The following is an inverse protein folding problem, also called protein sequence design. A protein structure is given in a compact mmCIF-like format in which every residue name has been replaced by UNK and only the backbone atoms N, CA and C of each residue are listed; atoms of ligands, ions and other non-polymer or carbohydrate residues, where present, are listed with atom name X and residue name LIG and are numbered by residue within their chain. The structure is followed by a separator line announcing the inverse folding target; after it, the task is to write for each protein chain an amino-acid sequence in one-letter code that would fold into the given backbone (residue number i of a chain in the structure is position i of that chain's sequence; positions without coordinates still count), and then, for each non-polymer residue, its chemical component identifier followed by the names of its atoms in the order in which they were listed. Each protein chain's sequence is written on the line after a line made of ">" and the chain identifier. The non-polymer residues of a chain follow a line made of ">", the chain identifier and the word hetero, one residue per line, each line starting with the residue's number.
data_IF_040803365988
#
_entry.id   IF_040803365988
#
_cell.length_a   1.000
_cell.length_b   1.000
_cell.length_c   1.000
_cell.angle_alpha   90.00
_cell.angle_beta   90.00
_cell.angle_gamma   90.00
#
_symmetry.space_group_name_H-M   'P 1'
#
loop_
_entity.id
_entity.type
_entity.pdbx_description
1 polymer ?
#
# COMPACT_ATOMS: atom_id res chain seq x y z
N UNK A 1 4.93 -7.85 -17.31
CA UNK A 1 6.06 -7.59 -16.60
C UNK A 1 6.11 -5.89 -15.81
N UNK A 2 6.23 -6.24 -14.67
CA UNK A 2 6.56 -4.38 -14.00
C UNK A 2 7.80 -3.97 -13.65
N UNK A 3 8.46 -3.69 -14.04
CA UNK A 3 10.27 -3.66 -13.82
C UNK A 3 10.42 -2.64 -12.83
N UNK A 4 9.52 -1.79 -12.23
CA UNK A 4 9.56 -1.57 -10.82
C UNK A 4 8.10 -1.49 -10.25
N UNK A 5 8.04 -1.59 -8.86
CA UNK A 5 7.12 -1.62 -8.09
C UNK A 5 7.25 0.04 -7.26
N UNK A 6 6.19 0.77 -7.78
CA UNK A 6 5.82 1.77 -7.17
C UNK A 6 4.50 2.17 -6.87
N UNK A 7 3.95 3.22 -6.40
CA UNK A 7 2.69 3.84 -6.56
C UNK A 7 2.55 4.89 -7.44
N UNK A 8 1.97 4.49 -8.72
CA UNK A 8 2.23 5.84 -9.65
C UNK A 8 1.35 7.22 -9.46
N UNK A 9 0.24 6.88 -8.21
CA UNK A 9 -0.46 7.70 -7.96
C UNK A 9 -1.00 7.94 -6.28
N UNK A 10 -0.10 7.33 -5.01
CA UNK A 10 0.21 7.29 -4.11
C UNK A 10 1.43 7.61 -3.39
N UNK A 11 1.22 8.76 -2.07
CA UNK A 11 2.51 9.73 -2.02
C UNK A 11 2.20 9.06 -0.25
N UNK A 12 3.17 8.80 -0.06
CA UNK A 12 3.35 8.37 1.63
C UNK A 12 3.76 9.83 2.16
N UNK A 13 2.84 10.42 3.23
CA UNK A 13 3.40 11.07 3.90
C UNK A 13 4.18 11.54 5.66
N UNK A 14 3.97 10.12 5.51
CA UNK A 14 5.10 9.90 7.01
C UNK A 14 4.14 9.16 7.70
N UNK A 15 4.47 8.88 9.25
CA UNK A 15 3.83 8.24 10.22
C UNK A 15 3.17 9.02 11.36
N UNK A 16 2.11 8.49 12.25
CA UNK A 16 1.66 8.88 13.18
C UNK A 16 1.75 8.04 14.33
N UNK A 17 2.02 7.63 15.24
CA UNK A 17 2.43 6.71 16.17
C UNK A 17 2.77 5.29 15.35
N UNK A 18 1.88 4.60 15.12
CA UNK A 18 2.36 2.95 14.86
C UNK A 18 1.15 3.11 13.32
N UNK A 19 0.59 4.04 12.92
CA UNK A 19 0.10 4.41 11.65
C UNK A 19 0.73 4.74 9.93
N UNK A 20 1.29 4.49 9.38
CA UNK A 20 1.62 5.26 8.03
C UNK A 20 0.53 5.80 6.85
N UNK A 21 0.30 7.24 6.93
CA UNK A 21 -0.70 7.85 6.31
C UNK A 21 0.01 8.32 4.90
N UNK A 22 -1.14 8.15 3.85
CA UNK A 22 -0.92 7.95 2.67
C UNK A 22 -2.11 8.60 1.99
N UNK A 23 -1.32 9.59 0.81
CA UNK A 23 -2.77 10.42 -0.07
C UNK A 23 -2.82 9.48 -1.10
N UNK A 24 -3.91 9.09 -1.86
CA UNK A 24 -3.82 8.65 -3.63
C UNK A 24 -4.62 9.16 -4.21
N UNK A 25 -4.10 9.86 -5.15
CA UNK A 25 -4.82 10.78 -6.26
C UNK A 25 -4.50 12.06 -6.55
N UNK A 26 -2.98 12.35 -5.37
CA UNK A 26 -3.01 13.74 -5.36
C UNK A 26 -1.75 14.28 -6.31
N UNK A 27 -1.70 13.40 -7.57
CA UNK A 27 -0.83 13.95 -8.28
C UNK A 27 0.08 12.91 -8.95
N UNK A 28 1.00 13.70 -10.14
CA UNK A 28 2.59 12.52 -10.54
C UNK A 28 3.07 11.90 -9.17
N UNK A 29 3.47 11.01 -9.38
CA UNK A 29 4.92 10.45 -9.11
C UNK A 29 5.69 9.86 -9.93
N UNK A 30 7.17 9.57 -9.21
CA UNK A 30 7.82 8.66 -10.13
C UNK A 30 7.51 8.00 -11.08
N UNK A 31 6.70 7.15 -10.65
CA UNK A 31 5.89 5.68 -11.11
C UNK A 31 4.82 5.92 -11.63
N UNK A 32 4.40 7.07 -12.20
CA UNK A 32 3.19 7.24 -12.41
C UNK A 32 3.05 6.39 -14.15
N UNK A 33 4.42 5.80 -14.52
CA UNK A 33 4.26 5.86 -16.10
C UNK A 33 3.67 6.58 -17.12
N UNK A 34 2.72 6.91 -17.58
CA UNK A 34 2.06 7.25 -18.79
C UNK A 34 0.51 8.00 -18.21
N UNK A 35 0.32 7.52 -16.55
CA UNK A 35 -0.80 7.96 -15.92
C UNK A 35 -0.63 9.47 -15.04
N UNK A 36 -1.94 10.08 -14.84
CA UNK A 36 -2.12 11.25 -14.39
C UNK A 36 -1.29 11.60 -13.78
N UNK A 37 -1.38 10.45 -12.53
CA UNK A 37 -1.88 10.80 -10.81
C UNK A 37 -2.58 11.14 -10.21
N UNK A 38 -4.21 11.09 -10.61
CA UNK A 38 -5.17 11.09 -10.25
C UNK A 38 -5.84 10.30 -10.02
N UNK A 39 -6.90 10.15 -9.48
CA UNK A 39 -8.01 9.39 -8.87
C UNK A 39 -9.28 10.61 -9.03
N UNK A 40 -9.98 9.57 -9.83
CA UNK A 40 -11.80 10.30 -9.75
C UNK A 40 -12.31 10.05 -8.56
N UNK A 41 -13.39 10.97 -8.65
CA UNK A 41 -14.34 10.98 -6.90
C UNK A 41 -15.02 9.77 -6.94
N UNK A 42 -15.50 9.16 -7.97
CA UNK A 42 -16.58 7.82 -7.94
C UNK A 42 -15.60 6.65 -7.32
N UNK A 43 -14.25 6.42 -8.07
CA UNK A 43 -13.39 5.96 -7.47
C UNK A 43 -13.02 5.94 -5.98
N UNK A 44 -13.33 6.68 -5.77
CA UNK A 44 -12.89 7.17 -4.30
C UNK A 44 -13.38 6.81 -3.46
N UNK A 45 -14.67 7.67 -3.67
CA UNK A 45 -15.66 7.05 -3.10
C UNK A 45 -16.34 5.32 -2.51
N UNK A 46 -16.07 4.76 -3.44
CA UNK A 46 -15.72 3.36 -3.58
C UNK A 46 -14.99 3.10 -2.72
N UNK A 47 -13.48 3.24 -2.96
CA UNK A 47 -12.02 3.27 -1.87
C UNK A 47 -12.89 2.94 -0.89
N UNK A 48 -12.95 4.44 -0.13
CA UNK A 48 -13.39 5.18 1.03
C UNK A 48 -15.00 3.69 1.97
N UNK A 49 -15.67 3.60 1.34
CA UNK A 49 -16.64 2.76 1.86
C UNK A 49 -16.01 2.07 1.95
N UNK A 50 -15.38 1.22 0.76
CA UNK A 50 -15.35 -0.50 1.26
C UNK A 50 -14.16 -0.59 2.11
N UNK A 51 -13.19 0.21 2.42
CA UNK A 51 -12.31 0.31 2.98
C UNK A 51 -12.23 -0.32 4.68
N UNK A 52 -14.42 0.98 4.65
CA UNK A 52 -14.05 1.06 6.16
C UNK A 52 -15.63 -0.27 5.96
N UNK A 53 -16.13 -0.74 5.53
CA UNK A 53 -17.03 -2.13 5.28
C UNK A 53 -16.29 -2.90 5.90
N UNK A 54 -15.03 -3.14 5.19
CA UNK A 54 -14.52 -4.31 5.54
C UNK A 54 -13.70 -4.36 6.87
N UNK A 55 -13.68 -3.31 7.32
CA UNK A 55 -13.18 -3.25 8.58
C UNK A 55 -14.33 -2.95 9.84
N UNK A 56 -15.40 -2.42 9.00
CA UNK A 56 -16.52 -3.19 9.92
C UNK A 56 -16.87 -4.39 9.96
N UNK A 57 -16.85 -5.81 8.53
CA UNK A 57 -16.94 -6.97 8.88
C UNK A 57 -15.92 -7.64 9.86
N UNK A 58 -14.80 -7.39 10.38
CA UNK A 58 -13.76 -7.71 11.15
C UNK A 58 -12.60 -7.77 10.39
N UNK A 59 -12.59 -7.87 8.76
CA UNK A 59 -11.60 -8.13 7.68
C UNK A 59 -10.32 -6.84 7.66
N UNK A 60 -8.99 -7.82 8.23
CA UNK A 60 -8.28 -6.80 8.04
C UNK A 60 -7.86 -6.05 7.04
N UNK A 61 -7.86 -4.93 7.10
CA UNK A 61 -7.87 -3.92 5.62
C UNK A 61 -7.03 -2.59 5.98
N UNK A 62 -6.33 -1.50 5.16
CA UNK A 62 -6.11 -0.33 4.92
C UNK A 62 -7.14 0.02 5.34
N UNK A 63 -6.92 1.50 6.15
CA UNK A 63 -8.24 2.52 6.54
C UNK A 63 -8.48 3.58 6.04
N UNK A 64 -9.66 4.08 5.43
CA UNK A 64 -9.29 5.54 4.68
C UNK A 64 -9.98 5.98 6.08
N UNK A 65 -9.29 7.53 6.04
CA UNK A 65 -9.82 8.93 6.26
C UNK A 65 -10.64 9.49 6.35
N UNK A 66 -10.39 10.27 5.31
CA UNK A 66 -11.07 10.57 4.11
C UNK A 66 -11.35 11.13 2.93
N UNK A 67 -11.78 12.00 2.11
CA UNK A 67 -12.10 12.28 0.79
C UNK A 67 -12.01 13.62 0.56
N UNK A 68 -10.53 14.48 0.34
CA UNK A 68 -10.89 15.62 0.01
C UNK A 68 -11.17 15.83 -1.27
N UNK A 69 -12.33 16.56 -2.08
CA UNK A 69 -12.48 17.03 -3.17
C UNK A 69 -11.33 18.19 -3.66
N UNK A 70 -10.96 17.92 -5.08
CA UNK A 70 -10.08 18.54 -6.21
C UNK A 70 -10.96 19.13 -6.90
N UNK A 71 -10.80 20.38 -7.31
CA UNK A 71 -11.40 21.25 -8.82
C UNK A 71 -10.27 20.82 -9.85
N UNK A 72 -9.42 19.64 -9.72
CA UNK A 72 -9.12 19.10 -10.95
C UNK A 72 -9.66 18.08 -11.18
N UNK A 73 -9.67 17.67 -12.94
CA UNK A 73 -10.55 16.82 -13.40
C UNK A 73 -9.14 16.15 -14.02
N UNK A 74 -9.86 14.71 -14.52
CA UNK A 74 -8.99 13.75 -15.46
C UNK A 74 -10.21 13.19 -16.17
N UNK A 75 -9.12 12.87 -17.70
CA UNK A 75 -9.87 12.53 -18.56
C UNK A 75 -9.91 10.75 -18.49
N UNK A 76 -11.10 10.41 -18.72
CA UNK A 76 -11.41 8.81 -18.55
C UNK A 76 -12.64 7.85 -19.11
N UNK A 77 -12.19 7.06 -20.18
CA UNK A 77 -13.34 6.64 -20.95
C UNK A 77 -13.84 7.57 -21.97
N UNK A 78 -13.35 8.53 -22.49
CA UNK A 78 -13.54 9.90 -23.50
C UNK A 78 -14.18 10.52 -22.64
N UNK A 79 -14.42 10.50 -21.07
CA UNK A 79 -15.19 11.54 -20.27
C UNK A 79 -14.10 12.34 -19.34
N UNK A 80 -14.58 13.56 -19.15
CA UNK A 80 -13.69 14.41 -18.26
C UNK A 80 -14.75 14.07 -16.99
N UNK A 81 -14.00 13.57 -15.87
CA UNK A 81 -14.46 13.42 -14.24
C UNK A 81 -13.89 14.08 -13.49
N UNK A 82 -14.26 14.54 -12.06
CA UNK A 82 -14.07 15.31 -11.34
C UNK A 82 -12.86 14.30 -10.60
N UNK A 83 -11.36 15.39 -10.17
CA UNK A 83 -10.92 14.35 -9.63
C UNK A 83 -11.32 14.28 -7.81
N UNK A 84 -10.02 13.81 -7.23
CA UNK A 84 -10.43 13.37 -5.38
C UNK A 84 -9.51 13.03 -4.63
N UNK A 85 -8.77 13.47 -3.80
CA UNK A 85 -7.76 12.79 -3.29
C UNK A 85 -8.22 11.62 -2.14
N UNK A 86 -7.67 10.51 -1.66
CA UNK A 86 -8.10 9.81 -0.86
C UNK A 86 -7.07 9.72 1.06
N UNK A 87 -7.06 9.98 1.40
CA UNK A 87 -6.32 9.77 2.75
C UNK A 87 -6.41 8.25 3.00
N UNK A 88 -5.23 7.81 3.33
CA UNK A 88 -5.61 6.45 3.92
C UNK A 88 -4.34 6.36 4.92
N UNK A 89 -4.62 5.45 5.62
CA UNK A 89 -3.98 4.53 6.77
C UNK A 89 -3.59 3.65 6.88
N UNK A 90 -2.59 2.34 7.20
CA UNK A 90 -2.11 1.57 7.03
C UNK A 90 -0.97 1.29 8.20
N UNK A 91 -1.11 0.19 9.20
CA UNK A 91 0.35 -0.22 10.28
C UNK A 91 1.57 -0.73 8.93
N UNK A 92 1.27 -0.34 7.74
CA UNK A 92 2.71 -0.82 6.91
C UNK A 92 2.01 -0.47 5.22
N UNK A 93 2.98 -0.33 4.36
CA UNK A 93 2.68 -0.26 3.20
C UNK A 93 3.51 -0.88 2.38
N UNK A 94 4.28 -1.70 2.98
CA UNK A 94 5.34 -3.39 2.84
C UNK A 94 4.02 -4.15 1.69
N UNK A 95 4.60 -4.11 0.50
CA UNK A 95 3.97 -5.27 -0.05
C UNK A 95 4.58 -6.91 -0.62
N UNK A 96 3.99 -7.58 -1.04
CA UNK A 96 4.61 -9.02 -1.10
C UNK A 96 5.48 -8.90 -2.21
N UNK A 97 5.16 -7.94 -3.10
CA UNK A 97 5.88 -7.36 -4.61
C UNK A 97 6.91 -6.81 -4.03
N UNK A 98 7.04 -6.28 -3.02
CA UNK A 98 8.12 -5.28 -3.00
C UNK A 98 9.53 -6.45 -2.60
N UNK A 99 9.16 -7.51 -1.84
CA UNK A 99 10.23 -8.45 -1.95
C UNK A 99 10.26 -9.06 -3.62
N UNK A 100 9.26 -9.44 -4.14
CA UNK A 100 9.49 -10.07 -5.81
C UNK A 100 10.41 -9.04 -6.31
N UNK A 101 9.97 -7.78 -6.20
CA UNK A 101 10.79 -6.85 -6.99
C UNK A 101 12.44 -7.40 -6.75
N UNK A 102 12.74 -7.25 -5.32
CA UNK A 102 14.34 -7.66 -4.91
C UNK A 102 14.95 -8.82 -5.76
N UNK A 103 14.06 -9.55 -5.30
CA UNK A 103 14.49 -11.08 -5.85
C UNK A 103 14.89 -11.39 -7.07
N UNK A 104 14.37 -10.88 -8.06
CA UNK A 104 14.03 -10.90 -9.41
C UNK A 104 15.50 -10.06 -9.75
N UNK A 105 16.22 -8.95 -8.98
CA UNK A 105 17.25 -8.26 -8.98
C UNK A 105 18.29 -9.22 -8.52
N UNK A 106 18.05 -10.25 -7.70
CA UNK A 106 19.07 -10.99 -7.29
C UNK A 106 19.77 -10.36 -5.95
N UNK A 107 19.26 -9.46 -5.22
CA UNK A 107 19.66 -8.28 -4.28
C UNK A 107 19.13 -8.77 -3.19
N UNK A 108 20.13 -9.98 -2.70
CA UNK A 108 19.90 -10.91 -1.55
C UNK A 108 19.96 -10.10 -0.05
N UNK A 109 21.14 -9.00 -0.63
CA UNK A 109 21.27 -8.09 0.99
C UNK A 109 19.99 -6.99 1.34
N UNK A 110 19.42 -6.70 0.13
CA UNK A 110 18.28 -5.58 0.33
C UNK A 110 17.00 -6.34 0.60
N UNK A 111 17.03 -8.30 0.23
CA UNK A 111 16.08 -8.88 0.63
C UNK A 111 15.60 -9.09 1.91
N UNK A 112 17.16 -9.34 2.40
CA UNK A 112 17.35 -9.30 3.97
C UNK A 112 17.30 -8.25 4.85
N UNK A 113 17.35 -7.06 4.47
CA UNK A 113 17.54 -5.84 5.48
C UNK A 113 15.72 -5.47 5.32
N UNK A 114 15.20 -5.90 4.12
CA UNK A 114 13.43 -5.71 4.10
C UNK A 114 12.43 -6.86 5.01
N UNK A 115 13.37 -7.97 5.10
CA UNK A 115 12.52 -9.10 6.02
C UNK A 115 13.02 -8.72 7.31
N UNK A 116 13.94 -8.07 7.82
CA UNK A 116 14.71 -7.56 9.00
C UNK A 116 13.81 -6.36 9.42
N UNK A 117 13.51 -5.96 8.48
CA UNK A 117 12.50 -4.63 8.82
C UNK A 117 11.03 -4.75 8.87
N UNK A 118 10.86 -5.51 8.24
CA UNK A 118 8.94 -6.32 8.44
C UNK A 118 8.67 -7.46 9.59
N UNK A 119 10.27 -8.12 9.74
CA UNK A 119 10.01 -8.66 10.83
C UNK A 119 10.02 -7.93 12.24
N UNK A 120 10.78 -6.59 12.55
CA UNK A 120 10.88 -5.69 13.15
C UNK A 120 9.44 -5.06 13.62
N UNK A 121 8.99 -4.66 12.78
CA UNK A 121 7.82 -3.91 12.57
C UNK A 121 6.32 -4.90 13.10
N UNK A 122 6.33 -5.68 12.39
CA UNK A 122 4.77 -6.66 12.10
C UNK A 122 5.27 -7.92 12.94
N UNK A 123 6.47 -8.49 13.44
CA UNK A 123 6.74 -9.88 13.74
C UNK A 123 7.34 -10.10 14.77
N UNK A 124 7.58 -9.19 15.71
CA UNK A 124 8.72 -8.98 16.80
C UNK A 124 9.13 -10.04 17.38
N UNK A 125 7.95 -11.00 17.81
CA UNK A 125 8.37 -12.03 18.60
C UNK A 125 9.67 -12.92 17.83
N UNK A 126 9.63 -12.72 16.62
CA UNK A 126 10.28 -13.90 15.48
C UNK A 126 11.75 -12.88 15.66
N UNK A 127 12.41 -11.88 16.05
CA UNK A 127 13.27 -10.78 16.07
C UNK A 127 14.71 -11.74 16.07
N UNK A 128 14.65 -13.17 17.35
CA UNK A 128 15.73 -13.11 17.73
C UNK A 128 15.84 -14.66 17.79
N UNK A 129 14.61 -15.13 16.80
CA UNK A 129 14.62 -17.02 16.55
C UNK A 129 15.50 -17.54 15.53
N UNK A 130 16.05 -18.45 15.55
CA UNK A 130 16.20 -19.01 14.76
C UNK A 130 15.64 -19.32 13.52
N UNK A 131 15.67 -19.46 12.29
CA UNK A 131 14.75 -19.02 10.99
C UNK A 131 13.79 -18.25 11.12
N UNK A 132 13.93 -17.18 11.55
CA UNK A 132 13.29 -16.11 11.54
C UNK A 132 12.60 -15.52 10.08
N UNK A 133 13.56 -15.85 9.30
CA UNK A 133 12.71 -15.44 7.71
C UNK A 133 11.54 -16.70 7.55
N UNK A 134 12.08 -18.16 7.65
CA UNK A 134 10.96 -18.97 7.74
C UNK A 134 10.04 -18.82 8.36
N UNK A 135 9.83 -18.40 9.37
CA UNK A 135 8.91 -18.00 10.46
C UNK A 135 7.96 -17.31 9.84
N UNK A 136 8.37 -16.10 9.38
CA UNK A 136 7.80 -14.73 9.18
C UNK A 136 7.27 -15.25 7.84
N UNK A 137 7.57 -15.78 6.83
CA UNK A 137 6.62 -16.56 5.71
C UNK A 137 5.60 -17.03 6.17
N UNK A 138 5.79 -18.52 6.56
CA UNK A 138 4.78 -19.47 7.54
C UNK A 138 3.55 -18.38 8.02
N UNK A 139 4.20 -17.18 8.70
CA UNK A 139 3.05 -16.01 9.55
C UNK A 139 2.64 -15.57 8.41
N UNK A 140 2.85 -15.04 7.06
CA UNK A 140 2.22 -14.33 6.55
C UNK A 140 1.48 -15.43 5.61
N UNK A 141 2.17 -16.39 5.14
CA UNK A 141 0.90 -17.38 4.63
C UNK A 141 -0.56 -17.88 5.40
N UNK A 142 -0.32 -18.01 6.78
CA UNK A 142 -1.32 -17.96 7.63
C UNK A 142 -1.95 -17.25 7.62
N UNK A 143 -1.86 -15.53 7.90
CA UNK A 143 -2.23 -14.75 7.86
C UNK A 143 -3.21 -14.63 6.57
N UNK A 144 -2.65 -14.96 5.05
CA UNK A 144 -2.89 -14.78 4.52
C UNK A 144 -4.49 -15.69 3.74
N UNK A 145 -4.37 -16.72 4.63
CA UNK A 145 -5.29 -17.59 4.43
C UNK A 145 -6.84 -17.63 5.58
N UNK A 146 -6.48 -16.60 6.59
CA UNK A 146 -7.16 -16.45 7.49
C UNK A 146 -8.27 -15.24 6.85
N UNK A 147 -7.82 -14.58 5.97
CA UNK A 147 -8.36 -13.17 5.23
C UNK A 147 -9.73 -14.46 4.44
#
# INVERSE_FOLDING_TARGET
>A
FVPQLGDGRAINLGAVNTWYLQTKGSGLTRYSRSGDGRAVLRSSIREYIMSEAMFGLGIPTTRALGIIDSDSFAHRDWEQESCSIVLRMSPSWIRVGTFEFFARSRDKETISQLADYVIKQSYPHLENQENKYEKMFYSLVDKTAQL
#
